data_IF_961203131314
#
_entry.id   IF_961203131314
#
_cell.length_a   1.000
_cell.length_b   1.000
_cell.length_c   1.000
_cell.angle_alpha   90.00
_cell.angle_beta   90.00
_cell.angle_gamma   90.00
#
_symmetry.space_group_name_H-M   'P 1'
#
loop_
_entity.id
_entity.type
_entity.pdbx_description
1 polymer ?
#
# COMPACT_ATOMS: atom_id res chain seq x y z
N UNK A 1 41.70 -10.30 45.06
CA UNK A 1 40.09 -9.27 45.15
C UNK A 1 39.67 -9.65 44.25
N UNK A 2 38.46 -9.83 44.29
CA UNK A 2 36.75 -9.47 43.64
C UNK A 2 36.40 -8.19 43.48
N UNK A 3 36.51 -7.95 42.10
CA UNK A 3 35.51 -6.74 42.10
C UNK A 3 34.15 -6.92 42.56
N UNK A 4 33.61 -5.98 42.97
CA UNK A 4 32.41 -6.14 42.99
C UNK A 4 31.70 -4.84 42.28
N UNK A 5 30.71 -5.01 41.73
CA UNK A 5 30.01 -3.95 40.58
C UNK A 5 28.60 -3.72 41.84
N UNK A 6 28.65 -2.30 42.21
CA UNK A 6 27.55 -1.38 42.66
C UNK A 6 26.92 -0.75 41.74
N UNK A 7 24.90 -0.99 41.59
CA UNK A 7 24.78 -1.51 42.31
C UNK A 7 24.66 -3.15 41.46
N UNK A 8 24.36 -3.71 42.43
CA UNK A 8 24.73 -5.69 42.71
C UNK A 8 23.17 -6.32 41.44
N UNK A 9 22.74 -5.57 41.13
CA UNK A 9 21.57 -5.70 40.29
C UNK A 9 21.74 -5.40 38.62
N UNK A 10 22.48 -5.33 38.12
CA UNK A 10 23.03 -4.42 36.89
C UNK A 10 22.85 -5.43 35.50
N UNK A 11 21.80 -5.06 35.06
CA UNK A 11 21.21 -5.77 34.18
C UNK A 11 22.06 -5.10 32.56
N UNK A 12 23.03 -6.39 32.10
CA UNK A 12 23.13 -5.83 30.60
C UNK A 12 22.33 -6.27 29.90
N UNK A 13 21.49 -5.83 28.45
CA UNK A 13 21.35 -6.13 27.49
C UNK A 13 22.34 -5.97 26.38
N UNK A 14 22.66 -7.35 25.51
CA UNK A 14 23.47 -7.09 24.46
C UNK A 14 22.60 -7.26 23.53
N UNK A 15 21.95 -6.29 22.13
CA UNK A 15 21.79 -6.85 20.85
C UNK A 15 22.23 -6.21 19.83
N UNK A 16 22.13 -6.64 19.02
CA UNK A 16 22.51 -6.32 17.30
C UNK A 16 21.75 -5.54 16.75
N UNK A 17 22.20 -3.72 16.34
CA UNK A 17 22.07 -3.16 15.96
C UNK A 17 21.57 -3.48 14.46
N UNK A 18 20.87 -3.63 13.63
CA UNK A 18 20.85 -3.73 12.15
C UNK A 18 21.00 -2.47 11.99
N UNK A 19 21.94 -1.97 11.33
CA UNK A 19 22.69 -0.40 11.25
C UNK A 19 22.60 -0.92 9.56
N UNK A 20 21.42 -0.38 8.72
CA UNK A 20 21.68 0.24 7.41
C UNK A 20 22.27 1.34 7.01
N UNK A 21 23.27 1.67 6.53
CA UNK A 21 23.57 2.63 5.89
C UNK A 21 22.87 3.16 4.82
N UNK A 22 22.48 4.45 4.94
CA UNK A 22 21.24 4.61 3.75
C UNK A 22 22.45 5.78 2.39
N UNK A 23 22.37 5.07 1.29
CA UNK A 23 22.63 5.75 -0.04
C UNK A 23 22.01 5.65 -0.68
N UNK A 24 21.83 6.24 -1.98
CA UNK A 24 21.14 6.56 -3.09
C UNK A 24 21.56 5.11 -3.98
N UNK A 25 20.64 4.53 -4.22
CA UNK A 25 20.59 3.18 -5.07
C UNK A 25 20.64 3.27 -6.43
N UNK A 26 19.12 3.55 -7.25
CA UNK A 26 18.70 3.95 -8.43
C UNK A 26 17.38 4.76 -8.57
N UNK A 27 16.99 4.91 -9.64
CA UNK A 27 15.71 5.73 -10.06
C UNK A 27 15.14 4.12 -10.66
N UNK A 28 14.16 4.39 -11.26
CA UNK A 28 13.35 3.16 -12.00
C UNK A 28 11.94 4.16 -12.56
N UNK A 29 11.63 4.14 -13.96
CA UNK A 29 10.86 5.17 -14.59
C UNK A 29 10.52 4.02 -16.16
N UNK A 30 10.03 3.43 -15.64
CA UNK A 30 9.25 2.21 -16.25
C UNK A 30 7.81 2.80 -17.15
N UNK A 31 7.59 3.56 -16.64
CA UNK A 31 6.26 4.49 -17.19
C UNK A 31 6.44 5.80 -17.34
N UNK A 32 5.57 6.93 -17.84
CA UNK A 32 5.54 7.92 -17.78
C UNK A 32 4.83 8.80 -16.77
N UNK A 33 3.28 8.12 -15.88
CA UNK A 33 3.20 8.51 -15.10
C UNK A 33 3.71 8.77 -13.72
N UNK A 34 4.51 7.77 -13.43
CA UNK A 34 5.37 7.66 -12.25
C UNK A 34 6.60 7.05 -12.23
N UNK A 35 7.97 7.76 -11.10
CA UNK A 35 9.36 6.97 -10.95
C UNK A 35 9.22 6.68 -9.25
N UNK A 36 10.18 5.92 -9.39
CA UNK A 36 10.83 5.40 -8.18
C UNK A 36 12.29 6.20 -7.78
N UNK A 37 12.43 6.29 -6.00
CA UNK A 37 13.53 6.49 -6.02
C UNK A 37 14.02 5.25 -5.05
N UNK A 38 15.09 4.68 -5.01
CA UNK A 38 15.31 3.55 -4.31
C UNK A 38 16.73 3.95 -3.26
N UNK A 39 16.63 3.57 -2.22
CA UNK A 39 17.68 3.71 -0.66
C UNK A 39 18.19 2.52 -0.54
N UNK A 40 19.09 2.64 -0.09
CA UNK A 40 19.57 0.91 0.71
C UNK A 40 18.98 1.20 2.27
N UNK A 41 18.79 2.18 2.60
CA UNK A 41 18.42 2.08 4.16
C UNK A 41 17.19 3.17 4.87
N UNK A 42 16.47 3.09 5.54
CA UNK A 42 15.44 4.02 6.06
C UNK A 42 15.81 5.29 6.35
N UNK A 43 15.19 5.98 6.47
CA UNK A 43 15.04 7.64 7.13
C UNK A 43 14.27 8.19 7.65
N UNK A 44 13.79 9.02 8.71
CA UNK A 44 12.73 9.30 9.07
C UNK A 44 12.39 10.26 8.34
N UNK A 45 13.15 11.23 7.74
CA UNK A 45 13.37 12.05 6.50
C UNK A 45 13.12 11.59 5.08
N UNK A 46 12.27 12.46 4.51
CA UNK A 46 11.70 12.01 2.83
C UNK A 46 12.70 12.72 2.14
N UNK A 47 13.73 12.78 1.22
CA UNK A 47 14.09 13.46 0.23
C UNK A 47 13.01 14.60 0.08
N UNK A 48 13.87 15.69 -0.28
CA UNK A 48 13.37 16.81 -1.16
C UNK A 48 13.98 16.80 -2.41
N UNK A 49 12.57 17.26 -3.09
CA UNK A 49 12.97 16.73 -4.43
C UNK A 49 12.84 18.60 -5.31
N UNK A 50 13.57 19.20 -5.70
CA UNK A 50 13.34 20.54 -6.83
C UNK A 50 13.37 20.38 -8.07
N UNK A 51 12.42 20.40 -9.05
CA UNK A 51 12.49 20.27 -10.70
C UNK A 51 13.13 21.39 -10.98
N UNK A 52 14.32 21.18 -11.96
CA UNK A 52 15.30 21.98 -13.04
C UNK A 52 14.26 22.28 -13.87
N UNK A 53 13.69 21.30 -15.09
CA UNK A 53 12.91 21.52 -16.31
C UNK A 53 11.38 21.61 -15.98
N UNK A 54 10.63 21.37 -14.85
CA UNK A 54 9.46 21.33 -14.30
C UNK A 54 9.22 21.67 -12.50
N UNK A 55 8.09 22.25 -12.43
CA UNK A 55 7.84 22.67 -11.04
C UNK A 55 7.66 21.10 -10.35
N UNK A 56 8.27 20.87 -9.25
CA UNK A 56 8.30 19.27 -8.49
C UNK A 56 7.13 19.69 -7.60
N UNK A 57 7.25 20.41 -6.79
CA UNK A 57 6.25 21.08 -5.64
C UNK A 57 4.92 20.90 -6.15
N UNK A 58 4.16 21.15 -7.18
CA UNK A 58 2.94 20.89 -8.14
C UNK A 58 2.56 20.23 -8.40
N UNK A 59 3.68 19.48 -9.20
CA UNK A 59 3.77 18.52 -10.70
C UNK A 59 3.75 17.08 -9.74
N UNK A 60 4.24 16.22 -8.38
CA UNK A 60 4.38 15.51 -7.72
C UNK A 60 3.69 15.13 -6.77
N UNK A 61 3.23 13.88 -6.61
CA UNK A 61 2.41 13.65 -5.26
C UNK A 61 3.43 12.05 -5.03
N UNK A 62 3.85 11.98 -3.64
CA UNK A 62 4.51 11.12 -3.16
C UNK A 62 3.68 9.71 -2.09
N UNK A 63 4.20 8.83 -2.65
CA UNK A 63 3.77 6.86 -1.95
C UNK A 63 5.28 6.65 -1.59
N UNK A 64 5.04 6.80 -0.02
CA UNK A 64 6.60 6.05 0.18
C UNK A 64 6.26 5.05 1.47
N UNK A 65 7.15 3.92 1.27
CA UNK A 65 7.10 3.11 2.11
C UNK A 65 7.27 3.38 3.39
N UNK A 66 7.00 2.67 4.57
CA UNK A 66 7.03 3.29 6.09
C UNK A 66 8.63 3.78 6.30
N UNK A 67 9.30 2.94 5.81
CA UNK A 67 11.03 3.46 6.08
C UNK A 67 11.35 4.23 5.37
N UNK A 68 10.39 5.21 4.21
CA UNK A 68 10.89 6.12 3.45
C UNK A 68 12.61 5.87 2.09
N UNK A 69 12.69 4.09 2.06
CA UNK A 69 13.52 4.05 1.81
C UNK A 69 13.31 3.60 -0.38
N UNK A 70 12.15 3.41 -0.04
CA UNK A 70 11.51 3.69 -1.59
C UNK A 70 10.30 4.27 -1.78
N UNK A 71 10.49 5.31 -2.37
CA UNK A 71 9.76 6.13 -2.41
C UNK A 71 9.23 6.23 -4.27
N UNK A 72 7.75 6.01 -4.57
CA UNK A 72 7.58 6.80 -6.02
C UNK A 72 6.38 7.47 -6.08
N UNK A 73 7.11 8.51 -7.34
CA UNK A 73 6.45 9.85 -7.44
C UNK A 73 5.42 10.18 -8.72
N UNK A 74 4.37 10.55 -8.59
CA UNK A 74 3.71 10.44 -9.11
C UNK A 74 3.28 11.49 -9.82
N UNK A 75 3.07 11.75 -11.33
CA UNK A 75 3.20 13.03 -12.08
C UNK A 75 1.71 13.46 -12.24
N UNK A 76 1.21 14.66 -11.46
CA UNK A 76 0.11 14.58 -11.34
C UNK A 76 -0.59 15.72 -12.94
N UNK A 77 0.81 16.84 -12.90
CA UNK A 77 0.81 17.66 -14.70
C UNK A 77 1.41 16.18 -15.88
N UNK A 78 -0.40 15.94 -16.44
CA UNK A 78 0.17 15.44 -17.36
C UNK A 78 0.51 15.29 -18.50
N UNK A 79 1.11 16.92 -18.61
CA UNK A 79 1.95 17.14 -19.85
C UNK A 79 2.95 16.71 -19.58
N UNK A 80 3.62 17.00 -18.59
CA UNK A 80 4.81 15.86 -18.31
C UNK A 80 5.08 14.63 -18.42
N UNK A 81 3.90 13.81 -19.09
CA UNK A 81 3.99 12.73 -19.18
C UNK A 81 4.60 12.78 -20.81
N UNK A 82 4.51 13.77 -21.48
CA UNK A 82 5.50 13.61 -22.59
C UNK A 82 6.77 14.05 -22.87
N UNK A 83 7.51 14.64 -21.30
CA UNK A 83 8.79 14.06 -21.62
C UNK A 83 9.89 13.19 -21.34
N UNK A 84 10.55 12.73 -21.93
CA UNK A 84 11.50 11.74 -22.03
C UNK A 84 12.62 12.38 -20.65
N UNK A 85 12.52 13.53 -20.41
CA UNK A 85 14.18 13.40 -19.20
C UNK A 85 13.56 14.62 -18.32
N UNK A 86 12.86 13.95 -16.86
CA UNK A 86 12.80 14.90 -16.01
C UNK A 86 13.85 15.09 -15.31
N UNK A 87 14.74 16.05 -15.19
CA UNK A 87 15.74 16.69 -14.15
C UNK A 87 15.08 17.66 -13.23
N UNK A 88 16.09 17.19 -11.98
CA UNK A 88 15.51 17.31 -10.60
C UNK A 88 16.69 16.86 -9.71
N UNK A 89 16.67 18.01 -8.52
CA UNK A 89 18.20 18.04 -8.04
C UNK A 89 17.31 17.44 -6.41
N UNK A 90 18.03 16.29 -6.13
CA UNK A 90 17.19 15.30 -4.67
C UNK A 90 18.13 15.53 -3.81
N UNK A 91 17.86 16.30 -2.97
CA UNK A 91 18.31 16.49 -1.38
C UNK A 91 18.20 15.43 -0.53
N UNK A 92 18.72 14.12 -0.03
CA UNK A 92 18.42 13.45 1.02
C UNK A 92 19.35 13.15 1.54
N UNK A 93 19.55 12.49 2.72
CA UNK A 93 20.31 12.00 4.32
C UNK A 93 21.30 11.02 3.55
N UNK A 94 22.39 10.99 3.13
CA UNK A 94 23.47 10.21 2.53
C UNK A 94 24.19 9.88 3.60
N UNK A 95 24.17 8.68 4.26
CA UNK A 95 25.43 8.17 4.89
C UNK A 95 27.31 8.53 4.67
N UNK A 96 27.98 8.98 5.66
CA UNK A 96 28.93 8.84 5.31
C UNK A 96 29.59 7.98 6.50
N UNK A 97 30.53 6.65 5.56
CA UNK A 97 31.01 5.94 6.17
C UNK A 97 32.69 6.08 7.01
N UNK A 98 32.89 7.42 6.56
CA UNK A 98 34.26 8.11 7.44
C UNK A 98 33.74 8.65 8.95
N UNK A 99 32.88 9.93 8.93
CA UNK A 99 32.17 10.20 10.16
C UNK A 99 31.12 9.41 10.90
N UNK A 100 30.83 8.35 10.19
CA UNK A 100 29.51 7.63 11.15
C UNK A 100 28.41 8.23 11.47
N UNK A 101 28.14 9.01 10.12
CA UNK A 101 27.07 10.13 10.42
C UNK A 101 25.87 10.10 9.54
N UNK A 102 24.84 10.12 9.34
CA UNK A 102 24.11 10.86 8.09
C UNK A 102 24.32 12.49 7.98
N UNK A 103 24.18 13.00 6.75
CA UNK A 103 24.44 14.28 6.10
C UNK A 103 23.57 14.27 4.77
N UNK A 104 23.04 15.41 4.82
CA UNK A 104 22.54 15.67 3.61
C UNK A 104 23.40 16.28 2.46
N UNK A 105 23.04 15.14 1.41
CA UNK A 105 23.64 15.30 0.13
C UNK A 105 22.51 15.68 -0.94
N UNK A 106 23.32 16.48 -2.15
CA UNK A 106 22.38 16.77 -2.95
C UNK A 106 23.04 16.06 -4.36
N UNK A 107 21.90 15.51 -5.24
CA UNK A 107 22.43 15.00 -6.21
C UNK A 107 21.22 14.93 -7.36
N UNK A 108 21.86 15.49 -8.39
CA UNK A 108 20.90 16.05 -9.88
C UNK A 108 20.77 14.79 -10.11
N UNK A 109 19.75 14.53 -10.90
CA UNK A 109 19.45 12.96 -11.16
C UNK A 109 18.15 13.38 -12.51
N UNK A 110 18.85 12.84 -13.62
CA UNK A 110 18.06 12.63 -15.18
C UNK A 110 17.35 11.50 -15.29
N UNK A 111 15.65 11.64 -14.49
CA UNK A 111 15.22 10.87 -14.74
C UNK A 111 14.57 10.79 -16.37
N UNK A 112 15.27 9.10 -16.65
CA UNK A 112 14.55 9.15 -18.16
C UNK A 112 13.62 7.48 -18.38
N UNK A 113 12.73 7.55 -19.54
CA UNK A 113 11.62 6.25 -19.19
C UNK A 113 12.05 5.63 -20.07
N UNK A 114 12.13 4.12 -19.36
CA UNK A 114 12.78 2.99 -20.05
C UNK A 114 12.01 2.84 -21.76
N UNK A 115 10.76 3.61 -22.04
CA UNK A 115 10.46 3.74 -23.60
C UNK A 115 10.16 5.59 -23.68
N UNK A 116 10.70 5.71 -24.86
CA UNK A 116 10.84 7.51 -24.85
C UNK A 116 9.21 7.60 -25.29
N UNK A 117 8.64 8.45 -25.16
CA UNK A 117 7.52 9.10 -25.64
C UNK A 117 7.42 8.72 -27.31
N UNK A 118 8.09 9.22 -28.24
CA UNK A 118 8.22 8.81 -29.68
C UNK A 118 7.81 7.33 -29.88
N UNK A 119 8.49 6.09 -29.48
CA UNK A 119 8.31 4.95 -29.18
C UNK A 119 7.09 4.38 -29.06
N UNK A 120 6.70 4.90 -27.77
CA UNK A 120 5.21 4.72 -27.46
C UNK A 120 4.08 5.02 -28.46
N UNK A 121 4.53 6.18 -28.97
CA UNK A 121 2.93 6.81 -30.13
C UNK A 121 3.06 6.00 -30.91
N UNK A 122 4.44 5.69 -31.66
CA UNK A 122 4.43 5.01 -32.70
C UNK A 122 3.85 3.41 -32.35
N UNK A 123 4.16 2.84 -31.16
CA UNK A 123 3.78 1.33 -30.80
C UNK A 123 2.36 1.67 -31.16
N UNK A 124 1.49 2.73 -30.39
CA UNK A 124 -0.12 2.47 -30.47
C UNK A 124 -0.55 2.65 -31.26
N UNK A 125 0.32 3.50 -32.30
CA UNK A 125 -0.40 3.52 -33.93
C UNK A 125 0.02 2.21 -34.74
N UNK A 126 1.15 1.14 -34.47
CA UNK A 126 0.88 0.15 -34.89
C UNK A 126 -0.18 -0.45 -34.54
N UNK A 127 -0.40 -0.40 -33.22
CA UNK A 127 -1.76 -1.50 -32.21
C UNK A 127 -2.87 -0.64 -33.39
N UNK A 128 -3.26 0.25 -33.30
CA UNK A 128 -4.41 0.73 -33.80
C UNK A 128 -4.15 0.25 -35.52
N UNK A 129 -3.39 0.08 -36.28
CA UNK A 129 -3.44 -0.28 -37.50
C UNK A 129 -3.44 -1.63 -37.69
N UNK A 130 -2.90 -2.52 -36.74
CA UNK A 130 -3.33 -3.96 -36.92
C UNK A 130 -4.78 -4.32 -36.55
N UNK A 131 -5.30 -3.68 -35.17
CA UNK A 131 -6.80 -3.68 -35.31
C UNK A 131 -7.86 -3.02 -36.16
N UNK A 132 -7.60 -1.99 -37.28
CA UNK A 132 -8.10 -1.82 -38.17
C UNK A 132 -7.98 -2.78 -38.71
N UNK A 133 -6.91 -3.49 -39.56
CA UNK A 133 -6.48 -4.71 -40.18
C UNK A 133 -7.45 -5.69 -40.01
N UNK A 134 -7.40 -6.24 -38.58
CA UNK A 134 -8.06 -7.18 -38.51
C UNK A 134 -10.06 -6.99 -38.73
N UNK A 135 -9.96 -5.98 -38.29
CA UNK A 135 -11.75 -5.50 -38.28
C UNK A 135 -12.01 -5.72 -39.76
N UNK A 136 -11.39 -4.87 -40.50
CA UNK A 136 -11.74 -5.28 -42.06
C UNK A 136 -11.78 -6.37 -42.32
N UNK A 137 -10.89 -7.65 -42.18
CA UNK A 137 -11.15 -8.72 -42.38
C UNK A 137 -12.65 -9.51 -41.61
N UNK A 138 -12.42 -8.83 -40.76
CA UNK A 138 -13.89 -9.52 -40.04
C UNK A 138 -15.05 -9.39 -40.81
N UNK A 139 -14.89 -8.01 -41.04
CA UNK A 139 -16.22 -7.45 -41.60
C UNK A 139 -16.36 -8.47 -43.15
N UNK A 140 -15.29 -8.28 -44.33
CA UNK A 140 -15.24 -8.82 -45.33
C UNK A 140 -15.69 -10.46 -44.93
N UNK A 141 -15.77 -11.45 -44.20
CA UNK A 141 -16.40 -12.07 -43.59
C UNK A 141 -17.68 -12.55 -43.26
N UNK A 142 -18.39 -11.02 -43.14
CA UNK A 142 -19.29 -11.00 -42.47
C UNK A 142 -19.96 -10.86 -41.19
N UNK A 143 -18.49 -10.52 -40.61
CA UNK A 143 -18.68 -10.83 -38.79
C UNK A 143 -18.56 -9.26 -38.80
N UNK A 144 -19.57 -8.13 -38.17
CA UNK A 144 -19.96 -6.84 -38.06
C UNK A 144 -19.48 -6.44 -36.55
N UNK A 145 -19.11 -7.36 -35.56
CA UNK A 145 -18.82 -7.02 -34.46
C UNK A 145 -17.67 -6.07 -33.90
N UNK A 146 -18.06 -5.04 -33.94
CA UNK A 146 -17.17 -3.88 -33.33
C UNK A 146 -16.46 -4.17 -32.19
N UNK A 147 -15.62 -4.71 -32.29
CA UNK A 147 -15.03 -5.11 -30.94
C UNK A 147 -13.86 -4.18 -30.85
N UNK A 148 -14.29 -2.75 -29.93
CA UNK A 148 -13.14 -1.61 -29.66
C UNK A 148 -11.76 -2.46 -29.11
N UNK A 149 -10.67 -1.55 -29.71
CA UNK A 149 -9.39 -1.89 -29.23
C UNK A 149 -9.43 -1.88 -28.02
N UNK A 150 -8.88 -2.92 -27.11
CA UNK A 150 -8.64 -3.10 -26.00
C UNK A 150 -8.14 -2.11 -25.05
N UNK A 151 -9.53 -0.68 -24.71
CA UNK A 151 -9.24 0.37 -23.94
C UNK A 151 -8.47 -0.14 -22.91
N UNK A 152 -7.38 0.75 -22.19
CA UNK A 152 -6.45 0.57 -20.87
C UNK A 152 -7.88 1.25 -19.98
N UNK A 153 -7.98 0.08 -18.80
CA UNK A 153 -9.03 0.25 -17.60
C UNK A 153 -8.78 0.85 -16.80
N UNK A 154 -8.90 1.43 -15.57
CA UNK A 154 -8.61 1.55 -14.11
C UNK A 154 -8.73 0.14 -13.44
N UNK A 155 -7.74 -0.66 -13.32
CA UNK A 155 -8.19 -1.80 -12.31
C UNK A 155 -7.70 -1.54 -11.14
N UNK A 156 -8.89 -2.22 -10.09
CA UNK A 156 -9.59 -2.24 -8.95
C UNK A 156 -9.03 -3.30 -7.98
N UNK A 157 -8.44 -3.83 -7.07
CA UNK A 157 -7.85 -4.77 -6.25
C UNK A 157 -8.62 -5.06 -4.82
N UNK A 158 -9.03 -6.05 -4.66
CA UNK A 158 -10.12 -5.79 -3.20
C UNK A 158 -8.98 -6.83 -2.68
N UNK A 159 -9.27 -6.60 -0.71
CA UNK A 159 -8.37 -7.30 -0.42
C UNK A 159 -8.35 -6.99 1.15
N UNK A 160 -8.86 -8.41 2.06
CA UNK A 160 -8.54 -9.37 1.76
C UNK A 160 -9.49 -10.02 0.84
N UNK A 161 -9.60 -11.29 0.52
CA UNK A 161 -10.49 -12.25 -0.39
C UNK A 161 -11.33 -13.23 0.81
N UNK A 162 -12.60 -13.14 0.23
CA UNK A 162 -13.65 -14.26 0.92
C UNK A 162 -12.67 -15.49 1.58
N UNK A 163 -13.30 -15.90 3.13
CA UNK A 163 -14.00 -15.68 3.62
C UNK A 163 -13.28 -13.94 4.36
N UNK A 164 -14.37 -13.45 4.69
CA UNK A 164 -13.73 -12.14 5.55
C UNK A 164 -13.70 -12.81 7.35
N UNK A 165 -12.94 -11.90 7.93
CA UNK A 165 -13.28 -12.17 9.41
C UNK A 165 -14.28 -10.60 9.43
N UNK A 166 -14.58 -10.86 10.96
CA UNK A 166 -16.02 -9.46 11.01
C UNK A 166 -15.56 -8.58 11.55
N UNK A 167 -14.05 -8.71 12.06
CA UNK A 167 -13.42 -7.35 12.47
C UNK A 167 -12.62 -6.61 11.39
N UNK A 168 -12.61 -7.16 10.01
CA UNK A 168 -11.07 -6.35 8.98
C UNK A 168 -12.39 -5.78 7.91
N UNK A 169 -12.13 -5.05 7.43
CA UNK A 169 -12.58 -3.90 6.19
C UNK A 169 -12.21 -4.48 5.62
N UNK A 170 -12.70 -4.16 3.73
CA UNK A 170 -12.14 -4.32 2.83
C UNK A 170 -11.29 -3.16 2.22
N UNK A 171 -9.96 -3.43 2.22
CA UNK A 171 -9.27 -2.55 1.29
C UNK A 171 -9.12 -2.17 -0.46
N UNK A 172 -9.44 -1.56 -0.63
CA UNK A 172 -9.66 -1.35 -2.28
C UNK A 172 -8.16 -0.91 -2.65
N UNK A 173 -7.50 -1.27 -3.78
CA UNK A 173 -6.02 -0.87 -4.39
C UNK A 173 -6.31 -0.40 -5.65
N UNK A 174 -6.13 0.51 -5.74
CA UNK A 174 -6.03 1.48 -7.72
C UNK A 174 -5.17 1.40 -8.36
N UNK A 175 -4.76 0.80 -9.47
CA UNK A 175 -2.97 0.76 -10.12
C UNK A 175 -2.76 2.26 -10.96
N UNK A 176 -4.05 3.26 -9.68
CA UNK A 176 -3.59 4.88 -10.72
C UNK A 176 -4.52 6.01 -9.10
N UNK A 177 -3.93 6.85 -9.08
CA UNK A 177 -4.44 8.13 -8.25
C UNK A 177 -5.58 8.55 -8.75
N UNK A 178 -6.35 8.69 -8.10
CA UNK A 178 -8.35 9.08 -8.30
C UNK A 178 -8.11 10.72 -8.71
N UNK A 179 -8.49 10.88 -9.58
CA UNK A 179 -9.20 12.73 -9.68
C UNK A 179 -10.75 12.21 -9.45
N UNK A 180 -11.61 11.49 -9.45
CA UNK A 180 -13.03 11.18 -9.04
C UNK A 180 -13.34 10.11 -8.60
N UNK A 181 -14.41 9.81 -7.16
CA UNK A 181 -14.68 8.72 -7.10
C UNK A 181 -16.53 9.05 -6.97
N UNK A 182 -17.45 8.67 -7.64
CA UNK A 182 -18.72 8.63 -7.81
C UNK A 182 -19.60 8.00 -6.46
N UNK A 183 -19.83 8.23 -5.08
CA UNK A 183 -19.98 7.72 -4.39
C UNK A 183 -21.66 6.98 -4.95
N UNK A 184 -22.52 7.73 -5.30
CA UNK A 184 -24.18 7.00 -6.26
C UNK A 184 -23.24 6.07 -7.66
N UNK A 185 -22.52 5.55 -7.63
CA UNK A 185 -22.09 4.40 -8.79
C UNK A 185 -21.18 3.58 -7.81
N UNK A 186 -21.14 3.24 -6.44
CA UNK A 186 -21.07 2.43 -5.52
C UNK A 186 -21.70 1.75 -4.71
N UNK A 187 -22.14 0.29 -4.44
CA UNK A 187 -23.39 -0.43 -3.63
C UNK A 187 -22.45 -1.20 -2.66
N UNK A 188 -23.24 -1.21 -1.80
CA UNK A 188 -22.61 -2.47 -1.08
C UNK A 188 -24.48 -3.12 -0.60
N UNK A 189 -24.75 -4.80 -1.12
CA UNK A 189 -26.08 -5.02 -0.91
C UNK A 189 -25.45 -6.58 0.02
N UNK A 190 -26.26 -6.37 1.19
CA UNK A 190 -26.50 -7.74 1.90
C UNK A 190 -27.86 -8.93 1.72
N UNK A 191 -27.59 -9.60 1.80
CA UNK A 191 -28.04 -11.49 0.70
C UNK A 191 -28.92 -11.46 2.35
N UNK A 192 -30.25 -11.37 2.52
CA UNK A 192 -31.49 -11.86 3.16
C UNK A 192 -32.19 -12.50 2.63
N UNK A 193 -32.15 -13.70 3.21
CA UNK A 193 -32.17 -14.74 2.42
C UNK A 193 -32.08 -15.07 0.93
N UNK A 194 -33.17 -14.78 -0.01
CA UNK A 194 -32.79 -15.01 -1.58
C UNK A 194 -32.80 -13.67 -2.03
N UNK A 195 -33.10 -12.54 -1.42
CA UNK A 195 -32.82 -11.45 -1.80
C UNK A 195 -31.74 -10.07 -1.46
N UNK A 196 -31.68 -9.75 -2.40
CA UNK A 196 -30.39 -8.38 -2.14
C UNK A 196 -30.92 -6.97 -1.99
N UNK A 197 -30.50 -6.43 -0.43
CA UNK A 197 -30.68 -5.52 0.49
C UNK A 197 -29.71 -4.16 0.28
N UNK A 198 -30.19 -3.16 -0.07
CA UNK A 198 -28.72 -2.33 0.77
C UNK A 198 -28.37 -2.04 1.76
N UNK A 199 -27.20 -2.08 1.75
CA UNK A 199 -26.61 -2.17 3.19
C UNK A 199 -25.85 -0.76 3.37
N UNK A 200 -25.89 -0.13 4.61
CA UNK A 200 -24.85 1.17 5.18
C UNK A 200 -23.46 0.51 4.78
N UNK A 201 -22.70 1.42 4.32
CA UNK A 201 -21.38 1.55 3.76
C UNK A 201 -20.46 2.99 4.45
N UNK A 202 -19.35 3.04 4.44
CA UNK A 202 -18.62 3.70 4.32
C UNK A 202 -17.36 3.45 3.74
N UNK A 203 -16.71 4.84 2.65
CA UNK A 203 -15.60 4.56 2.15
C UNK A 203 -14.50 5.69 2.77
N UNK A 204 -13.44 5.40 3.28
CA UNK A 204 -12.22 5.90 4.30
C UNK A 204 -10.74 5.76 3.08
N UNK A 205 -10.16 7.25 2.91
CA UNK A 205 -8.89 7.22 2.31
C UNK A 205 -8.06 6.60 3.07
N UNK A 206 -6.92 6.14 2.68
CA UNK A 206 -5.99 5.96 3.85
C UNK A 206 -5.28 7.18 3.92
N UNK A 207 -4.69 7.39 5.13
CA UNK A 207 -3.80 8.54 5.19
C UNK A 207 -2.70 8.29 4.77
N UNK A 208 -1.84 9.21 3.53
CA UNK A 208 -0.28 8.94 2.81
C UNK A 208 -0.41 7.96 1.97
N UNK A 209 -1.69 7.23 1.30
CA UNK A 209 -1.49 6.18 0.14
C UNK A 209 -3.21 6.06 -0.56
N UNK A 210 -3.10 7.00 -0.80
CA UNK A 210 -4.82 8.05 -2.47
C UNK A 210 -4.78 6.83 -3.52
N UNK A 211 -3.82 5.67 -3.58
CA UNK A 211 -3.94 4.35 -4.18
C UNK A 211 -4.84 3.55 -3.67
N UNK A 212 -5.11 3.69 -2.36
CA UNK A 212 -6.15 2.92 -1.47
C UNK A 212 -7.50 3.37 -0.69
N UNK A 213 -8.65 2.83 -1.10
CA UNK A 213 -9.25 2.88 0.44
C UNK A 213 -10.06 1.68 0.73
N UNK A 214 -10.62 2.64 1.69
CA UNK A 214 -10.94 1.38 3.34
C UNK A 214 -12.53 1.06 3.01
N UNK A 215 -13.12 -0.18 2.54
CA UNK A 215 -14.69 -0.11 2.32
C UNK A 215 -15.14 -0.63 3.98
N UNK A 216 -15.86 0.10 4.38
CA UNK A 216 -16.30 -0.28 6.41
C UNK A 216 -17.86 -0.45 6.22
N UNK A 217 -18.00 -1.48 6.59
CA UNK A 217 -19.69 -1.97 6.55
C UNK A 217 -19.73 -2.44 7.87
N UNK A 218 -20.97 -3.01 8.70
CA UNK A 218 -20.98 -3.56 9.58
C UNK A 218 -21.44 -5.42 8.96
N UNK A 219 -20.09 -5.60 9.19
CA UNK A 219 -20.01 -6.93 8.24
C UNK A 219 -20.48 -8.19 9.49
N UNK A 220 -21.83 -8.70 8.89
CA UNK A 220 -22.47 -9.26 9.93
C UNK A 220 -21.88 -10.80 9.74
N UNK A 221 -21.58 -12.20 10.84
CA UNK A 221 -21.04 -13.16 10.98
C UNK A 221 -22.29 -14.14 9.97
N UNK A 222 -21.79 -15.17 9.21
CA UNK A 222 -22.51 -16.09 8.57
C UNK A 222 -23.24 -15.16 7.45
N UNK A 223 -23.02 -14.02 6.83
CA UNK A 223 -24.00 -13.16 6.39
C UNK A 223 -22.89 -13.23 4.68
N UNK A 224 -23.58 -12.73 3.65
CA UNK A 224 -22.77 -12.72 2.34
C UNK A 224 -23.62 -10.94 1.71
N UNK A 225 -22.21 -10.59 1.60
CA UNK A 225 -22.31 -9.56 1.01
C UNK A 225 -22.30 -8.99 -0.62
N UNK A 226 -22.79 -8.47 -1.12
CA UNK A 226 -22.04 -8.14 -3.22
C UNK A 226 -21.75 -6.91 -2.72
N UNK A 227 -20.47 -6.15 -3.19
CA UNK A 227 -20.35 -5.06 -3.68
C UNK A 227 -20.04 -4.63 -4.62
N UNK A 228 -20.81 -3.72 -5.61
CA UNK A 228 -20.11 -3.48 -6.58
C UNK A 228 -19.86 -1.87 -6.76
N UNK A 229 -19.05 -1.56 -7.67
CA UNK A 229 -18.49 -0.37 -8.48
C UNK A 229 -19.11 -0.26 -9.67
N UNK A 230 -20.28 0.65 -10.00
CA UNK A 230 -20.48 0.65 -11.39
C UNK A 230 -19.32 1.17 -12.95
N UNK A 231 -20.15 1.13 -14.00
CA UNK A 231 -19.04 1.47 -14.92
C UNK A 231 -18.54 3.07 -14.88
N UNK A 232 -17.15 3.23 -14.93
CA UNK A 232 -17.07 4.79 -14.88
C UNK A 232 -17.38 5.36 -13.62
N UNK A 233 -17.57 4.70 -12.25
CA UNK A 233 -18.00 5.57 -10.87
C UNK A 233 -16.30 5.58 -10.46
N UNK A 234 -15.34 5.38 -10.88
CA UNK A 234 -14.10 5.37 -11.03
C UNK A 234 -12.95 6.53 -11.78
N UNK A 235 -12.87 7.41 -11.61
CA UNK A 235 -11.75 8.09 -12.55
C UNK A 235 -10.54 8.42 -12.23
N UNK A 236 -9.22 7.84 -12.60
CA UNK A 236 -8.24 8.60 -12.57
C UNK A 236 -7.64 9.83 -13.10
N UNK A 237 -6.74 10.46 -12.63
CA UNK A 237 -6.25 11.53 -12.81
C UNK A 237 -5.68 11.73 -14.09
N UNK A 238 -5.39 10.15 -14.72
CA UNK A 238 -4.80 10.68 -16.29
C UNK A 238 -6.10 10.22 -17.37
N UNK A 239 -7.41 9.95 -16.70
CA UNK A 239 -8.68 9.98 -17.48
C UNK A 239 -8.81 8.62 -17.63
N UNK A 240 -8.22 7.65 -16.90
CA UNK A 240 -8.60 5.86 -17.23
C UNK A 240 -10.37 5.85 -16.17
N UNK A 241 -10.95 5.04 -16.54
CA UNK A 241 -12.32 4.89 -15.86
C UNK A 241 -12.10 3.13 -15.93
N UNK A 242 -12.72 2.43 -14.43
CA UNK A 242 -13.26 1.59 -14.31
C UNK A 242 -14.21 0.76 -15.33
N UNK A 243 -14.25 -0.99 -14.71
CA UNK A 243 -15.46 -1.14 -15.60
C UNK A 243 -16.26 -1.78 -14.42
N UNK A 244 -17.39 -2.21 -14.57
CA UNK A 244 -18.41 -2.41 -13.83
C UNK A 244 -17.53 -3.49 -12.64
N UNK A 245 -17.57 -4.09 -11.76
CA UNK A 245 -17.02 -4.48 -10.69
C UNK A 245 -18.09 -5.37 -10.07
N UNK A 246 -18.22 -6.62 -10.42
CA UNK A 246 -18.45 -6.77 -8.94
C UNK A 246 -17.80 -7.98 -7.59
N UNK A 247 -18.07 -8.10 -6.50
CA UNK A 247 -17.02 -8.69 -5.50
C UNK A 247 -18.24 -9.36 -4.18
N UNK A 248 -18.22 -10.43 -4.33
CA UNK A 248 -18.96 -11.37 -3.53
C UNK A 248 -18.06 -11.83 -2.29
N UNK A 249 -18.77 -11.08 -0.87
CA UNK A 249 -18.28 -11.12 0.42
C UNK A 249 -18.94 -12.60 1.20
N UNK A 250 -18.49 -13.46 1.83
CA UNK A 250 -18.49 -14.19 2.46
C UNK A 250 -17.99 -14.04 3.90
N UNK A 251 -18.83 -13.42 5.03
CA UNK A 251 -18.50 -13.30 6.07
C UNK A 251 -18.18 -14.67 7.37
N UNK A 252 -16.95 -14.38 8.07
CA UNK A 252 -16.48 -15.91 8.83
C UNK A 252 -17.52 -16.14 9.65
N UNK A 253 -18.11 -17.55 9.99
CA UNK A 253 -18.83 -17.79 11.05
C UNK A 253 -18.03 -17.28 12.48
N UNK A 254 -18.86 -16.96 13.89
CA UNK A 254 -18.22 -16.70 14.64
C UNK A 254 -17.41 -18.24 15.49
N UNK A 255 -18.33 -19.05 14.55
CA UNK A 255 -17.53 -20.55 15.85
C UNK A 255 -16.17 -20.90 15.00
N UNK A 256 -16.04 -20.18 13.82
CA UNK A 256 -14.69 -20.71 13.23
C UNK A 256 -13.37 -19.98 14.18
N UNK A 257 -13.96 -19.15 15.16
CA UNK A 257 -12.90 -18.35 15.90
C UNK A 257 -12.81 -18.66 17.29
N UNK A 258 -11.49 -18.49 17.96
CA UNK A 258 -11.58 -18.25 19.52
C UNK A 258 -10.75 -17.02 19.59
N UNK A 259 -10.89 -16.55 21.29
CA UNK A 259 -10.84 -15.41 21.89
C UNK A 259 -9.25 -16.05 23.08
N UNK A 260 -8.02 -15.49 22.32
CA UNK A 260 -7.12 -15.21 23.47
C UNK A 260 -7.07 -14.49 24.34
N UNK A 261 -6.52 -14.37 25.45
CA UNK A 261 -7.01 -13.70 26.77
C UNK A 261 -5.12 -13.65 26.91
N UNK A 262 -4.42 -12.60 27.31
CA UNK A 262 -3.22 -12.84 27.65
C UNK A 262 -2.86 -11.97 28.98
N UNK A 263 -2.56 -11.92 30.24
CA UNK A 263 -2.53 -11.30 31.64
C UNK A 263 -0.73 -11.20 31.09
N UNK A 264 -0.57 -9.96 31.50
CA UNK A 264 0.91 -10.02 31.84
C UNK A 264 1.13 -8.98 33.43
N UNK A 265 1.20 -9.50 34.22
CA UNK A 265 2.06 -8.80 35.55
C UNK A 265 2.93 -7.77 35.36
N UNK A 266 2.59 -6.94 36.15
CA UNK A 266 3.62 -5.96 36.25
C UNK A 266 4.22 -5.06 35.26
N UNK A 267 2.99 -5.12 33.95
CA UNK A 267 3.47 -5.24 32.90
C UNK A 267 3.46 -3.50 32.45
N UNK A 268 4.59 -3.08 31.55
CA UNK A 268 4.53 -1.15 31.29
C UNK A 268 3.43 -0.69 30.56
N UNK A 269 2.88 0.52 30.48
CA UNK A 269 1.63 1.08 29.34
C UNK A 269 2.19 1.06 28.42
N UNK A 270 2.94 1.20 27.79
CA UNK A 270 3.96 0.72 26.56
C UNK A 270 4.21 -0.95 26.16
N UNK A 271 3.84 -1.75 26.60
CA UNK A 271 3.67 -3.20 26.10
C UNK A 271 2.64 -3.43 25.07
N UNK A 272 3.34 -4.14 24.37
CA UNK A 272 2.86 -5.06 23.25
C UNK A 272 2.91 -5.67 22.96
N UNK A 273 1.86 -6.39 22.63
CA UNK A 273 1.65 -8.69 22.72
C UNK A 273 1.17 -8.59 21.59
N UNK A 274 2.43 -9.72 20.85
CA UNK A 274 1.82 -9.56 19.62
C UNK A 274 1.83 -11.30 19.46
N UNK A 275 0.74 -11.46 18.67
CA UNK A 275 0.29 -13.31 18.19
C UNK A 275 1.06 -13.71 16.75
N UNK A 276 1.87 -14.38 16.83
CA UNK A 276 2.81 -14.68 15.86
C UNK A 276 2.13 -16.16 15.31
N UNK A 277 2.31 -16.51 14.26
CA UNK A 277 1.54 -18.06 13.23
C UNK A 277 3.10 -18.77 13.67
N UNK A 278 3.21 -20.07 13.04
CA UNK A 278 4.65 -20.58 13.64
C UNK A 278 5.57 -20.34 12.33
N UNK A 279 5.36 -19.57 11.58
CA UNK A 279 6.32 -18.98 10.50
C UNK A 279 6.93 -17.94 11.52
N UNK A 280 6.62 -17.45 12.57
CA UNK A 280 6.82 -16.07 13.32
C UNK A 280 6.88 -14.89 12.59
N UNK A 281 5.77 -15.00 12.03
CA UNK A 281 5.00 -13.45 10.88
C UNK A 281 3.83 -13.32 12.17
N UNK A 282 3.75 -11.91 12.04
CA UNK A 282 2.72 -11.02 12.85
C UNK A 282 1.24 -11.27 12.44
N UNK A 283 0.49 -11.99 13.12
CA UNK A 283 -1.10 -11.75 12.72
C UNK A 283 -1.63 -11.11 13.28
N UNK A 284 -1.96 -10.72 14.52
CA UNK A 284 -2.29 -9.79 15.54
C UNK A 284 -1.62 -9.18 16.27
N UNK A 285 -1.77 -8.09 16.57
CA UNK A 285 -0.54 -7.21 17.09
C UNK A 285 -1.82 -6.08 18.29
N UNK A 286 -1.54 -6.42 19.71
CA UNK A 286 -2.55 -5.78 20.80
C UNK A 286 -1.41 -4.44 21.83
N UNK A 287 -2.27 -3.53 22.15
CA UNK A 287 -1.38 -2.86 23.07
C UNK A 287 -2.07 -2.88 24.09
N UNK A 288 -1.28 -3.50 25.15
CA UNK A 288 -1.96 -3.89 26.63
C UNK A 288 -2.95 -2.97 27.15
N UNK A 289 -3.97 -3.17 28.27
CA UNK A 289 -4.37 -2.01 28.67
C UNK A 289 -4.81 -3.20 30.06
N UNK A 290 -4.68 -1.72 31.39
CA UNK A 290 -4.98 -2.46 32.41
C UNK A 290 -4.03 -4.06 32.70
N UNK A 291 -2.96 -4.53 32.16
CA UNK A 291 -2.24 -5.70 31.90
C UNK A 291 -2.78 -6.61 31.12
N UNK A 292 -3.55 -6.51 30.72
CA UNK A 292 -4.55 -7.28 29.61
C UNK A 292 -4.26 -7.40 28.11
N UNK A 293 -3.98 -8.17 27.18
CA UNK A 293 -3.82 -7.83 26.12
C UNK A 293 -5.35 -9.44 25.49
N UNK A 294 -6.15 -8.52 24.70
CA UNK A 294 -7.16 -9.33 24.48
C UNK A 294 -6.90 -9.44 22.24
N UNK A 295 -7.39 -11.03 22.31
CA UNK A 295 -7.05 -11.17 20.70
C UNK A 295 -8.38 -11.99 20.43
N UNK A 296 -9.12 -11.48 19.73
CA UNK A 296 -10.77 -11.76 19.38
C UNK A 296 -10.14 -12.15 17.47
N UNK A 297 -11.15 -12.89 17.14
CA UNK A 297 -11.37 -13.71 15.58
C UNK A 297 -10.41 -14.48 15.47
N UNK A 298 -9.30 -15.31 16.58
CA UNK A 298 -8.34 -15.89 16.09
C UNK A 298 -9.04 -17.18 15.65
N UNK A 299 -8.15 -17.88 14.76
CA UNK A 299 -8.30 -19.06 13.84
C UNK A 299 -7.66 -19.67 14.61
N UNK A 300 -8.55 -21.42 14.81
CA UNK A 300 -7.72 -22.68 15.56
C UNK A 300 -6.63 -22.68 14.98
N UNK A 301 -5.47 -22.67 15.55
CA UNK A 301 -4.08 -23.29 15.23
C UNK A 301 -3.00 -23.10 16.32
N UNK A 302 -1.88 -22.86 16.37
CA UNK A 302 -0.81 -23.44 16.57
C UNK A 302 -0.03 -21.53 16.64
N UNK A 303 -0.08 -20.57 17.70
CA UNK A 303 0.62 -19.67 17.53
C UNK A 303 1.78 -19.04 18.42
N UNK A 304 2.39 -18.44 18.37
CA UNK A 304 3.83 -18.11 19.88
C UNK A 304 3.11 -16.80 20.17
N UNK A 305 3.37 -16.16 21.04
CA UNK A 305 3.26 -14.94 22.12
C UNK A 305 4.77 -14.54 21.57
N UNK A 306 5.01 -12.92 21.28
CA UNK A 306 5.98 -12.08 21.77
C UNK A 306 5.52 -10.61 22.41
N UNK A 307 5.83 -10.99 23.32
CA UNK A 307 5.75 -9.36 24.23
C UNK A 307 7.31 -8.27 24.06
N UNK A 308 6.73 -7.27 23.85
CA UNK A 308 7.73 -6.30 23.89
C UNK A 308 7.37 -5.01 24.40
N UNK A 309 8.26 -4.07 24.38
CA UNK A 309 7.99 -2.83 25.35
C UNK A 309 8.59 -1.57 24.14
N UNK A 310 7.19 -1.32 23.58
CA UNK A 310 7.27 0.09 22.27
C UNK A 310 7.05 1.31 23.12
N UNK A 311 8.48 1.59 23.36
CA UNK A 311 8.62 2.86 24.30
C UNK A 311 8.92 4.09 22.85
N UNK A 312 9.36 4.22 22.15
CA UNK A 312 9.03 5.13 21.29
C UNK A 312 7.48 5.38 20.59
N UNK A 313 6.59 4.10 21.01
CA UNK A 313 5.13 4.18 20.33
C UNK A 313 5.21 4.60 18.64
N UNK A 314 6.05 3.68 17.92
CA UNK A 314 6.37 3.10 16.50
C UNK A 314 5.25 1.91 16.03
N UNK A 315 5.02 1.66 17.39
CA UNK A 315 3.74 0.48 16.76
C UNK A 315 4.47 -1.17 15.92
N UNK A 316 6.15 -0.78 16.44
CA UNK A 316 6.81 -1.83 15.64
C UNK A 316 8.05 -2.32 16.69
N UNK A 317 8.49 -3.76 16.81
CA UNK A 317 9.12 -4.06 17.45
C UNK A 317 10.78 -3.71 16.89
N UNK A 318 11.67 -3.14 17.27
CA UNK A 318 12.90 -2.54 17.28
C UNK A 318 13.74 -3.34 18.12
N UNK A 319 15.51 -3.28 17.75
CA UNK A 319 16.12 -3.61 19.00
C UNK A 319 16.37 -2.93 19.86
N UNK A 320 16.63 -3.35 20.85
CA UNK A 320 16.40 -2.11 21.87
C UNK A 320 15.14 -2.16 22.73
N UNK A 321 13.57 -2.75 22.13
CA UNK A 321 12.39 -2.72 22.72
C UNK A 321 12.37 -3.93 23.69
#
# INVERSE_FOLDING_TARGET
HYTRFMPDDIVVRAFKVDYRPRHFLKYLRDVPEWFTLYFTGPSPHRPKLRGLNFNADRSLFTVANRGNDTLTYWLTDTTLLHLDTLRLACTYDDWDDSLKVARAKTDTLEIVPKTTFAKRLAAKQKELAKWEKQRERRHKRGDFSDEKPQEEILEIKTSPSSPLTPDRNVTLTFTQPLAQLRADGIHLQLRVDTLWHDAPFALDSVPGNPLSAVLRAEWRPSQRYKFVIDSAAVRSIYGLVNKRIERNFEIAKLEDFGTVFVTLHHADTSAVVQLLNTSGNVERQVNIRDGRAEFYYVRPGNYYLRCYLDRNRDGKWTTGD
#
